data_IF_311405997021
#
_entry.id   IF_311405997021
#
_cell.length_a   1.000
_cell.length_b   1.000
_cell.length_c   1.000
_cell.angle_alpha   90.00
_cell.angle_beta   90.00
_cell.angle_gamma   90.00
#
_symmetry.space_group_name_H-M   'P 1'
#
loop_
_entity.id
_entity.type
_entity.pdbx_description
1 polymer ?
#
# COMPACT_ATOMS: atom_id res chain seq x y z
N UNK A 1 -16.24 17.71 47.17
CA UNK A 1 -15.45 17.54 45.68
C UNK A 1 -16.20 15.86 46.08
N UNK A 2 -16.95 15.68 44.38
CA UNK A 2 -17.70 14.18 44.78
C UNK A 2 -16.15 13.09 44.25
N UNK A 3 -15.83 12.47 45.03
CA UNK A 3 -14.90 11.33 44.93
C UNK A 3 -15.93 10.74 44.09
N UNK A 4 -15.78 10.16 43.06
CA UNK A 4 -16.17 9.48 41.55
C UNK A 4 -16.34 8.21 42.43
N UNK A 5 -17.28 7.54 42.86
CA UNK A 5 -17.30 6.11 43.44
C UNK A 5 -16.28 4.99 42.19
N UNK A 6 -15.70 3.92 43.66
CA UNK A 6 -14.84 3.31 42.63
C UNK A 6 -15.67 2.70 41.30
N UNK A 7 -16.58 2.26 41.40
CA UNK A 7 -18.05 1.50 40.80
C UNK A 7 -18.11 2.59 39.51
N UNK A 8 -18.20 3.61 39.62
CA UNK A 8 -18.55 4.74 38.59
C UNK A 8 -17.23 4.57 37.57
N UNK A 9 -15.87 4.87 38.27
CA UNK A 9 -14.77 5.14 37.58
C UNK A 9 -14.91 4.10 36.16
N UNK A 10 -15.07 2.55 37.04
CA UNK A 10 -15.20 0.86 36.13
C UNK A 10 -16.11 1.71 34.88
N UNK A 11 -17.30 1.92 35.69
CA UNK A 11 -18.25 2.19 34.11
C UNK A 11 -17.64 2.64 33.13
N UNK A 12 -16.62 4.21 33.75
CA UNK A 12 -16.51 5.48 32.35
C UNK A 12 -15.49 4.32 31.91
N UNK A 13 -14.51 3.78 32.61
CA UNK A 13 -13.71 3.20 31.61
C UNK A 13 -14.25 2.24 30.64
N UNK A 14 -15.48 1.50 30.88
CA UNK A 14 -15.68 0.28 30.05
C UNK A 14 -16.91 1.09 28.87
N UNK A 15 -17.27 2.34 29.03
CA UNK A 15 -17.83 3.19 28.06
C UNK A 15 -16.35 3.78 27.22
N UNK A 16 -15.55 4.33 27.75
CA UNK A 16 -14.31 4.63 26.87
C UNK A 16 -13.29 3.58 26.18
N UNK A 17 -13.44 2.57 26.58
CA UNK A 17 -13.02 1.38 25.46
C UNK A 17 -13.77 0.81 24.55
N UNK A 18 -15.09 1.14 24.55
CA UNK A 18 -16.57 0.89 23.65
C UNK A 18 -15.88 2.10 22.23
N UNK A 19 -15.83 2.76 22.81
CA UNK A 19 -15.96 4.02 22.02
C UNK A 19 -14.38 4.02 21.21
N UNK A 20 -13.40 3.64 21.60
CA UNK A 20 -11.70 3.91 21.01
C UNK A 20 -11.42 2.45 20.34
N UNK A 21 -12.62 1.37 20.49
CA UNK A 21 -12.81 0.33 19.80
C UNK A 21 -13.72 0.50 18.62
N UNK A 22 -14.60 1.37 18.65
CA UNK A 22 -15.40 1.71 16.88
C UNK A 22 -14.49 2.75 16.38
N UNK A 23 -13.87 3.43 17.05
CA UNK A 23 -12.53 4.09 16.69
C UNK A 23 -11.28 3.62 15.98
N UNK A 24 -11.38 2.78 16.17
CA UNK A 24 -9.84 1.54 15.64
C UNK A 24 -10.40 0.65 14.67
N UNK A 25 -11.57 0.51 14.69
CA UNK A 25 -12.08 -0.18 13.63
C UNK A 25 -12.08 0.48 12.16
N UNK A 26 -12.49 2.08 12.81
CA UNK A 26 -12.68 3.16 11.23
C UNK A 26 -11.63 3.65 10.95
N UNK A 27 -10.29 3.40 11.86
CA UNK A 27 -9.20 3.77 11.51
C UNK A 27 -8.47 2.72 10.74
N UNK A 28 -8.87 1.50 11.35
CA UNK A 28 -8.22 0.38 10.12
C UNK A 28 -8.68 0.20 8.88
N UNK A 29 -9.93 0.58 8.73
CA UNK A 29 -10.56 0.63 7.42
C UNK A 29 -10.34 2.13 6.39
N UNK A 30 -10.28 3.00 7.07
CA UNK A 30 -10.25 4.44 6.51
C UNK A 30 -8.36 4.37 5.99
N UNK A 31 -7.03 3.46 6.86
CA UNK A 31 -5.87 3.64 7.04
C UNK A 31 -5.78 2.00 5.65
N UNK A 32 -7.27 1.42 4.89
CA UNK A 32 -7.21 0.46 4.64
C UNK A 32 -6.01 0.01 3.41
N UNK A 33 -4.94 -0.57 3.64
CA UNK A 33 -3.89 -0.26 2.66
C UNK A 33 -4.43 -0.43 1.34
N UNK A 34 -5.52 -0.99 0.98
CA UNK A 34 -5.59 -1.21 -0.73
C UNK A 34 -6.08 0.37 -1.16
N UNK A 35 -6.37 1.43 -0.84
CA UNK A 35 -6.41 2.51 -1.03
C UNK A 35 -4.85 3.34 -0.73
N UNK A 36 -4.13 3.02 -0.29
CA UNK A 36 -2.20 3.44 -0.60
C UNK A 36 -1.90 2.91 -1.92
N UNK A 37 -1.97 1.18 -1.87
CA UNK A 37 -1.62 0.77 -2.86
C UNK A 37 -2.01 0.94 -4.09
N UNK A 38 -3.35 1.29 -4.29
CA UNK A 38 -3.96 2.05 -5.76
C UNK A 38 -3.32 3.01 -6.09
N UNK A 39 -3.14 4.26 -5.10
CA UNK A 39 -2.33 5.29 -5.04
C UNK A 39 -1.53 4.91 -5.54
N UNK A 40 -0.38 3.85 -5.05
CA UNK A 40 1.07 3.71 -5.27
C UNK A 40 0.95 3.65 -6.77
N UNK A 41 -0.28 2.26 -7.63
CA UNK A 41 -0.07 1.66 -8.55
C UNK A 41 -0.53 2.69 -9.47
N UNK A 42 -1.53 3.48 -9.67
CA UNK A 42 -1.78 4.86 -10.50
C UNK A 42 -0.37 5.32 -10.83
N UNK A 43 0.13 5.82 -9.64
CA UNK A 43 1.71 6.30 -9.90
C UNK A 43 2.77 6.14 -10.78
N UNK A 44 2.50 4.56 -10.41
CA UNK A 44 3.12 3.97 -11.42
C UNK A 44 2.84 3.56 -12.96
N UNK A 45 1.62 3.31 -13.22
CA UNK A 45 1.16 3.58 -14.27
C UNK A 45 0.87 4.81 -14.98
N UNK A 46 0.78 5.89 -14.14
CA UNK A 46 1.29 7.10 -15.08
C UNK A 46 2.48 7.14 -15.66
N UNK A 47 3.37 6.72 -14.88
CA UNK A 47 5.14 6.96 -15.60
C UNK A 47 5.05 5.70 -17.12
N UNK A 48 4.07 5.03 -17.91
CA UNK A 48 3.98 4.44 -18.87
C UNK A 48 3.02 4.52 -19.52
N UNK A 49 1.89 4.99 -18.99
CA UNK A 49 0.65 5.17 -19.64
C UNK A 49 0.26 7.12 -19.64
N UNK A 50 -0.43 7.51 -20.51
CA UNK A 50 -0.78 8.60 -20.83
C UNK A 50 -2.09 9.49 -20.25
N UNK A 51 -2.59 10.53 -19.93
CA UNK A 51 -3.79 10.74 -19.66
C UNK A 51 -4.79 10.06 -20.47
N UNK A 52 -4.38 10.63 -21.70
CA UNK A 52 -5.74 9.85 -22.95
C UNK A 52 -5.75 8.59 -23.28
N UNK A 53 -4.53 7.43 -21.97
CA UNK A 53 -4.75 6.02 -22.18
C UNK A 53 -3.55 5.76 -23.23
N UNK A 54 -2.67 6.29 -23.89
CA UNK A 54 -1.97 6.16 -24.87
C UNK A 54 -0.21 5.38 -24.15
N UNK A 55 0.13 4.97 -24.86
CA UNK A 55 1.64 4.41 -24.15
C UNK A 55 2.57 5.50 -23.97
N UNK A 56 3.39 5.79 -22.99
CA UNK A 56 4.70 6.61 -22.86
C UNK A 56 6.01 5.67 -23.91
N UNK A 57 5.77 5.60 -25.29
CA UNK A 57 7.16 4.74 -25.69
C UNK A 57 8.43 5.11 -25.18
N UNK A 58 8.59 6.35 -25.01
CA UNK A 58 9.71 6.73 -24.37
C UNK A 58 10.40 6.42 -23.32
N UNK A 59 9.16 5.88 -22.40
CA UNK A 59 9.40 5.56 -20.90
C UNK A 59 9.42 4.11 -21.37
N UNK A 60 8.44 3.37 -21.87
CA UNK A 60 8.57 1.96 -21.76
C UNK A 60 9.66 1.36 -22.82
N UNK A 61 10.03 1.58 -23.87
CA UNK A 61 11.38 1.22 -24.73
C UNK A 61 12.63 0.45 -23.89
N UNK A 62 13.35 1.97 -23.05
CA UNK A 62 14.49 1.32 -22.09
C UNK A 62 14.50 0.50 -21.22
N UNK A 63 13.27 0.22 -20.63
CA UNK A 63 12.62 -0.55 -19.43
C UNK A 63 12.60 -1.99 -20.23
N UNK A 64 12.14 -2.27 -21.55
CA UNK A 64 11.66 -3.92 -22.23
C UNK A 64 13.24 -4.00 -22.66
N UNK A 65 13.90 -3.16 -23.21
CA UNK A 65 15.47 -3.38 -22.97
C UNK A 65 16.41 -3.75 -22.38
N UNK A 66 16.67 -3.14 -21.11
CA UNK A 66 17.55 -3.67 -19.79
C UNK A 66 16.78 -5.16 -20.07
N UNK A 67 15.11 -5.34 -19.50
CA UNK A 67 14.66 -6.46 -19.26
C UNK A 67 15.62 -7.57 -19.82
N UNK A 68 15.29 -7.53 -21.54
CA UNK A 68 15.47 -8.24 -22.31
C UNK A 68 17.13 -8.50 -22.29
N UNK A 69 17.78 -7.34 -21.83
CA UNK A 69 19.37 -7.89 -21.45
C UNK A 69 19.67 -8.24 -20.57
N UNK A 70 19.30 -8.14 -19.25
CA UNK A 70 19.14 -9.15 -18.04
C UNK A 70 18.68 -10.60 -18.60
N UNK A 71 17.47 -10.54 -18.71
CA UNK A 71 17.39 -11.80 -18.80
C UNK A 71 17.76 -13.06 -19.98
N UNK A 72 18.02 -12.26 -20.94
CA UNK A 72 19.13 -12.99 -21.81
C UNK A 72 20.77 -13.12 -21.22
N UNK A 73 21.33 -12.19 -20.86
CA UNK A 73 22.07 -12.13 -19.79
C UNK A 73 22.14 -13.68 -19.12
N UNK A 74 21.11 -13.47 -17.95
CA UNK A 74 21.07 -14.47 -16.87
C UNK A 74 21.06 -15.93 -18.04
N UNK A 75 20.45 -16.30 -18.91
CA UNK A 75 20.37 -17.37 -19.78
C UNK A 75 21.41 -18.09 -20.52
N UNK A 76 22.73 -16.57 -20.91
CA UNK A 76 23.63 -17.26 -21.41
C UNK A 76 24.60 -17.61 -20.45
N UNK A 77 24.62 -16.75 -19.26
CA UNK A 77 25.25 -17.51 -18.01
C UNK A 77 24.97 -18.71 -17.90
N UNK A 78 23.42 -18.75 -17.40
CA UNK A 78 23.15 -20.64 -16.97
C UNK A 78 23.75 -21.29 -17.64
N UNK A 79 23.42 -21.14 -19.56
CA UNK A 79 23.63 -22.28 -20.14
C UNK A 79 25.81 -22.17 -20.41
N UNK A 80 26.03 -21.20 -19.87
CA UNK A 80 27.58 -21.44 -20.12
C UNK A 80 28.12 -22.12 -18.82
N UNK A 81 27.26 -21.98 -17.42
CA UNK A 81 27.60 -22.60 -16.40
C UNK A 81 27.17 -24.11 -15.83
N UNK A 82 26.35 -24.10 -17.10
CA UNK A 82 25.45 -25.83 -17.03
C UNK A 82 25.84 -26.79 -18.17
#
# INVERSE_FOLDING_TARGET
MSEASPDQLVDEIEDIRIRLAGTIDELIDRSNPKNVARRQLAKVKARFVAPDGSVRVENVVPVVAITVAVVGGIVVVRRLLS
#
